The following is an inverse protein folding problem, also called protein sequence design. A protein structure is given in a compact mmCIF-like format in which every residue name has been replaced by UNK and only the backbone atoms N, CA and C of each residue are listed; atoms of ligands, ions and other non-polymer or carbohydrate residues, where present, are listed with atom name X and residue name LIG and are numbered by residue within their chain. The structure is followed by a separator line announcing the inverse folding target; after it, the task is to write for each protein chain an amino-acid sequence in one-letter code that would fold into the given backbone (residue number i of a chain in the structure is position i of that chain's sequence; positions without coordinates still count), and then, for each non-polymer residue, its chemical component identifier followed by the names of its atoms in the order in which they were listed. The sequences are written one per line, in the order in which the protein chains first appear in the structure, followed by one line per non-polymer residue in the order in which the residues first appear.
data_IF_850397760199
#
_entry.id   IF_850397760199
#
_cell.length_a   1.000
_cell.length_b   1.000
_cell.length_c   1.000
_cell.angle_alpha   90.00
_cell.angle_beta   90.00
_cell.angle_gamma   90.00
#
_symmetry.space_group_name_H-M   'P 1'
#
loop_
_entity.id
_entity.type
_entity.pdbx_description
1 polymer ?
#
# COMPACT_ATOMS: atom_id res chain seq x y z
N UNK A 1 -15.96 19.88 -2.53
CA UNK A 1 -15.68 18.84 -4.06
C UNK A 1 -15.65 17.64 -2.44
N UNK A 2 -15.55 16.27 -3.72
CA UNK A 2 -15.72 15.06 -3.15
C UNK A 2 -14.17 14.75 -4.03
N UNK A 3 -13.63 13.28 -3.62
CA UNK A 3 -12.97 12.38 -3.75
C UNK A 3 -13.55 11.77 -5.07
N UNK A 4 -12.49 11.66 -6.24
CA UNK A 4 -13.11 11.08 -7.16
C UNK A 4 -12.55 9.54 -7.26
N UNK A 5 -13.50 8.41 -7.74
CA UNK A 5 -13.17 7.23 -7.95
C UNK A 5 -12.01 6.93 -8.58
N UNK A 6 -11.63 5.80 -7.73
CA UNK A 6 -10.29 5.14 -8.31
C UNK A 6 -10.32 5.16 -9.81
N UNK A 7 -11.32 4.98 -10.45
CA UNK A 7 -11.59 4.59 -11.54
C UNK A 7 -11.08 5.46 -12.39
N UNK A 8 -11.75 6.56 -12.15
CA UNK A 8 -11.76 8.15 -12.94
C UNK A 8 -10.14 8.48 -12.91
N UNK A 9 -9.62 8.13 -11.85
CA UNK A 9 -7.80 8.84 -11.37
C UNK A 9 -7.19 7.53 -12.28
N UNK A 10 -7.63 6.58 -12.62
CA UNK A 10 -6.65 5.42 -13.46
C UNK A 10 -7.20 5.91 -14.97
N UNK A 11 -7.93 6.52 -15.47
CA UNK A 11 -8.39 6.88 -16.82
C UNK A 11 -8.07 7.86 -16.94
N UNK A 12 -7.15 9.10 -16.42
CA UNK A 12 -6.94 10.05 -16.35
C UNK A 12 -5.40 9.84 -16.44
N UNK A 13 -4.63 9.40 -15.65
CA UNK A 13 -3.12 8.89 -15.82
C UNK A 13 -3.12 7.79 -16.92
N UNK A 14 -4.16 7.18 -17.74
CA UNK A 14 -3.79 6.42 -19.17
C UNK A 14 -4.05 7.40 -19.90
N UNK A 15 -4.69 8.58 -19.96
CA UNK A 15 -5.07 9.45 -21.22
C UNK A 15 -3.59 10.19 -20.77
N UNK A 16 -2.86 10.24 -19.77
CA UNK A 16 -1.09 11.20 -19.44
C UNK A 16 -2.01 12.37 -19.17
N UNK A 17 -2.69 12.60 -18.00
CA UNK A 17 -3.23 13.99 -17.28
C UNK A 17 -2.42 13.64 -15.89
N UNK A 18 -2.47 14.62 -15.22
CA UNK A 18 -2.14 15.16 -14.01
C UNK A 18 -3.21 14.49 -13.16
N UNK A 19 -2.62 13.61 -11.98
CA UNK A 19 -3.91 13.66 -10.85
C UNK A 19 -3.20 13.72 -9.72
N UNK A 20 -4.16 14.33 -8.49
CA UNK A 20 -3.96 14.58 -7.20
C UNK A 20 -3.84 13.50 -6.33
N UNK A 21 -2.95 12.44 -5.83
CA UNK A 21 -3.17 11.21 -4.63
C UNK A 21 -2.86 12.26 -3.15
N UNK A 22 -3.38 11.47 -2.30
CA UNK A 22 -3.23 12.21 -1.07
C UNK A 22 -3.35 10.52 -0.08
N UNK A 23 -2.74 10.61 0.64
CA UNK A 23 -2.28 9.65 1.67
C UNK A 23 -3.40 9.70 3.42
N UNK A 24 -3.06 9.04 4.01
CA UNK A 24 -3.36 9.22 4.84
C UNK A 24 -2.99 10.26 6.04
N UNK A 25 -4.33 11.05 6.73
CA UNK A 25 -4.33 12.24 7.79
C UNK A 25 -2.98 11.67 8.95
N UNK A 26 -2.84 10.29 9.45
CA UNK A 26 -1.73 9.86 10.32
C UNK A 26 -0.58 9.62 9.79
N UNK A 27 -0.36 9.71 8.11
CA UNK A 27 1.17 9.12 7.72
C UNK A 27 1.35 10.50 7.28
N UNK A 28 1.76 11.20 6.33
CA UNK A 28 2.65 11.85 5.75
C UNK A 28 1.24 13.55 5.93
N UNK A 29 -0.08 13.05 5.58
CA UNK A 29 -0.81 14.29 5.03
C UNK A 29 -0.81 15.16 3.98
N UNK A 30 -0.11 14.64 3.32
CA UNK A 30 0.18 15.52 2.23
C UNK A 30 -0.50 14.68 0.62
N UNK A 31 -0.37 15.60 -0.33
CA UNK A 31 -0.98 15.54 -1.67
C UNK A 31 0.20 15.36 -2.75
N UNK A 32 0.19 14.34 -3.40
CA UNK A 32 1.26 14.31 -4.94
C UNK A 32 0.44 14.51 -5.96
N UNK A 33 0.91 15.28 -7.09
CA UNK A 33 0.77 15.59 -8.29
C UNK A 33 1.20 14.04 -8.72
N UNK A 34 0.46 13.26 -9.90
CA UNK A 34 1.05 12.17 -9.87
C UNK A 34 1.00 11.92 -11.91
N UNK A 35 1.91 11.31 -12.71
CA UNK A 35 1.53 11.15 -13.87
C UNK A 35 2.17 9.60 -14.05
N UNK A 36 1.50 9.10 -15.41
CA UNK A 36 2.61 7.98 -15.78
C UNK A 36 3.70 8.51 -16.74
N UNK A 37 5.00 7.69 -16.33
CA UNK A 37 6.39 8.44 -16.64
C UNK A 37 6.08 7.88 -18.34
N UNK A 38 5.63 7.07 -19.05
CA UNK A 38 5.73 7.11 -20.51
C UNK A 38 4.98 7.85 -20.72
N UNK A 39 4.30 9.25 -20.24
CA UNK A 39 3.65 9.90 -20.78
C UNK A 39 3.88 11.64 -20.37
N UNK A 40 5.36 11.69 -19.31
CA UNK A 40 5.57 13.17 -19.16
C UNK A 40 5.54 13.55 -20.07
N UNK A 41 5.38 14.85 -19.79
CA UNK A 41 6.37 15.85 -20.83
C UNK A 41 6.89 17.09 -20.14
N UNK A 42 7.44 18.15 -20.81
CA UNK A 42 7.94 19.30 -20.15
C UNK A 42 7.32 20.27 -19.18
N UNK A 43 6.25 19.94 -20.17
CA UNK A 43 5.06 21.11 -19.43
C UNK A 43 4.53 19.96 -18.20
N UNK A 44 4.54 19.17 -18.29
CA UNK A 44 3.56 18.96 -17.04
C UNK A 44 5.17 18.55 -15.97
N UNK A 45 6.39 18.45 -16.14
CA UNK A 45 7.71 18.72 -15.36
C UNK A 45 7.30 19.80 -14.96
N UNK A 46 7.17 21.46 -15.89
CA UNK A 46 7.58 22.66 -15.69
C UNK A 46 5.88 22.59 -14.63
N UNK A 47 4.74 22.17 -14.49
CA UNK A 47 3.53 22.47 -13.76
C UNK A 47 4.28 21.86 -12.54
N UNK A 48 4.52 20.37 -12.56
CA UNK A 48 5.21 20.45 -10.94
C UNK A 48 5.93 20.84 -10.68
N UNK A 49 6.74 21.62 -11.00
CA UNK A 49 8.15 22.25 -10.17
C UNK A 49 7.59 24.16 -10.27
N UNK A 50 6.42 24.38 -11.08
CA UNK A 50 6.06 25.91 -10.62
C UNK A 50 4.91 25.58 -9.72
N UNK A 51 4.59 24.97 -9.64
CA UNK A 51 2.54 24.64 -9.08
C UNK A 51 2.89 23.68 -7.54
N UNK A 52 3.59 22.43 -7.94
CA UNK A 52 3.83 21.38 -7.09
C UNK A 52 4.90 21.94 -5.97
N UNK A 53 6.15 22.66 -6.48
CA UNK A 53 6.84 23.28 -5.80
C UNK A 53 7.81 22.04 -5.24
N UNK A 54 7.82 21.10 -4.67
CA UNK A 54 8.09 19.75 -3.64
C UNK A 54 9.16 19.29 -5.23
N UNK A 55 9.81 17.77 -4.48
CA UNK A 55 10.78 17.40 -5.19
C UNK A 55 10.08 16.14 -6.23
N UNK A 56 10.67 16.51 -7.58
CA UNK A 56 9.88 15.87 -8.30
C UNK A 56 10.76 14.19 -8.12
N UNK A 57 10.00 13.26 -8.05
CA UNK A 57 10.69 12.08 -7.87
C UNK A 57 9.97 10.91 -8.90
N UNK A 58 11.02 10.11 -9.46
CA UNK A 58 10.66 8.94 -10.26
C UNK A 58 10.63 7.67 -9.42
N UNK A 59 8.95 7.03 -9.30
CA UNK A 59 8.56 5.80 -9.07
C UNK A 59 8.84 4.68 -9.39
N UNK A 60 9.70 4.17 -9.23
CA UNK A 60 10.18 2.42 -10.27
C UNK A 60 9.69 1.27 -9.45
N UNK A 61 9.04 0.79 -10.22
CA UNK A 61 8.93 -0.93 -9.47
C UNK A 61 10.38 -1.29 -9.55
N UNK A 62 10.71 -2.85 -8.22
CA UNK A 62 11.53 -3.20 -7.86
C UNK A 62 12.53 -3.56 -8.91
N UNK A 63 11.60 -4.09 -10.18
CA UNK A 63 12.16 -4.72 -11.03
C UNK A 63 12.92 -3.82 -12.32
N UNK A 64 12.77 -2.40 -12.00
CA UNK A 64 12.92 -1.89 -12.75
C UNK A 64 13.97 -0.84 -12.26
N UNK A 65 14.15 -0.76 -11.31
CA UNK A 65 15.34 -0.28 -10.22
C UNK A 65 16.61 -1.46 -11.03
N UNK A 66 15.98 -2.88 -10.52
CA UNK A 66 17.24 -4.11 -10.85
C UNK A 66 17.35 -4.33 -12.30
N UNK A 67 16.82 -4.06 -13.19
CA UNK A 67 16.95 -3.74 -14.65
C UNK A 67 18.25 -2.81 -14.74
N UNK A 68 17.91 -1.46 -14.13
CA UNK A 68 18.63 -0.29 -14.85
C UNK A 68 20.49 -0.05 -13.43
N UNK A 69 19.83 -1.39 -13.16
CA UNK A 69 21.15 -1.27 -11.63
C UNK A 69 20.98 -0.41 -10.72
N UNK A 70 20.21 0.45 -10.82
CA UNK A 70 19.70 1.50 -9.43
C UNK A 70 20.46 1.23 -8.16
N UNK A 71 21.52 1.43 -7.25
CA UNK A 71 21.63 1.25 -6.00
C UNK A 71 20.70 1.98 -5.28
N UNK A 72 20.37 1.78 -3.70
CA UNK A 72 19.86 2.65 -3.10
C UNK A 72 20.76 3.93 -2.54
N UNK A 73 20.69 4.79 -2.33
CA UNK A 73 21.42 5.93 -2.58
C UNK A 73 21.98 5.91 -0.98
N UNK A 74 21.31 5.01 0.60
CA UNK A 74 21.68 5.04 1.39
C UNK A 74 21.63 3.54 2.02
N UNK A 75 22.73 2.99 2.73
CA UNK A 75 22.55 1.32 3.03
C UNK A 75 22.10 1.14 4.26
N UNK A 76 21.72 2.08 5.33
CA UNK A 76 21.16 3.10 5.75
C UNK A 76 19.82 3.49 6.02
N UNK A 77 18.69 3.68 5.64
CA UNK A 77 17.64 4.59 5.66
C UNK A 77 16.81 4.25 7.24
N UNK A 78 17.20 5.93 7.79
CA UNK A 78 16.81 6.16 9.08
C UNK A 78 15.71 7.17 8.68
N UNK A 79 15.10 7.50 8.00
CA UNK A 79 13.98 7.89 7.72
C UNK A 79 12.20 7.74 8.24
N UNK A 80 11.62 8.51 8.84
CA UNK A 80 10.01 8.10 9.55
C UNK A 80 9.11 6.80 8.62
N UNK A 81 9.70 7.43 7.27
CA UNK A 81 8.29 6.80 5.97
C UNK A 81 8.88 5.84 5.28
N UNK A 82 10.46 5.74 5.79
CA UNK A 82 11.09 4.66 4.94
C UNK A 82 11.17 5.29 3.22
N UNK A 83 10.86 6.05 3.31
CA UNK A 83 11.40 6.11 1.72
C UNK A 83 12.17 6.07 1.00
N UNK A 84 12.26 5.09 -0.50
CA UNK A 84 13.27 4.10 -0.51
C UNK A 84 13.78 5.25 -2.07
N UNK A 85 14.65 5.75 -1.78
CA UNK A 85 15.32 6.78 -2.70
C UNK A 85 16.53 6.22 -3.04
N UNK A 86 17.00 6.01 -4.36
CA UNK A 86 18.25 5.29 -5.33
C UNK A 86 19.02 6.83 -5.56
N UNK A 87 20.14 6.70 -5.83
CA UNK A 87 21.07 7.26 -6.19
C UNK A 87 19.95 8.14 -7.51
N UNK A 88 20.63 9.70 -7.52
CA UNK A 88 19.88 10.57 -8.51
C UNK A 88 20.41 10.19 -9.92
N UNK A 89 19.63 10.43 -11.07
CA UNK A 89 20.17 9.75 -12.13
C UNK A 89 19.64 10.79 -13.56
N UNK A 90 20.07 11.13 -14.87
CA UNK A 90 20.57 11.89 -15.68
C UNK A 90 20.12 11.24 -16.71
N UNK A 91 19.36 10.84 -18.04
CA UNK A 91 19.64 10.49 -19.52
C UNK A 91 21.17 10.49 -19.56
N UNK A 92 22.14 9.36 -20.41
CA UNK A 92 23.61 9.52 -21.04
C UNK A 92 23.08 10.31 -21.91
N UNK A 93 22.30 11.03 -22.62
CA UNK A 93 21.90 11.69 -23.96
C UNK A 93 21.18 12.55 -24.20
N UNK A 94 21.07 13.05 -25.12
CA UNK A 94 19.66 13.79 -25.33
C UNK A 94 19.06 15.13 -24.34
N UNK A 95 20.37 15.30 -23.55
CA UNK A 95 19.81 16.91 -22.68
C UNK A 95 21.27 17.54 -22.42
N UNK A 96 21.14 18.71 -21.67
CA UNK A 96 22.38 19.72 -21.70
C UNK A 96 23.06 19.74 -20.41
N UNK A 97 22.43 20.21 -19.18
CA UNK A 97 22.66 20.19 -17.96
C UNK A 97 21.78 19.53 -17.00
N UNK A 98 20.67 18.83 -17.52
CA UNK A 98 19.61 18.06 -16.90
C UNK A 98 18.73 18.43 -16.15
N UNK A 99 18.60 19.92 -16.18
CA UNK A 99 17.59 20.70 -15.09
C UNK A 99 16.49 21.09 -15.70
N UNK A 100 16.62 21.31 -16.40
CA UNK A 100 15.80 22.09 -17.23
C UNK A 100 14.03 20.78 -17.29
N UNK A 101 12.87 21.61 -16.94
CA UNK A 101 11.73 20.82 -17.93
C UNK A 101 11.79 19.90 -18.79
N UNK A 102 12.41 20.08 -19.97
CA UNK A 102 12.50 19.12 -21.02
C UNK A 102 13.71 17.93 -20.92
N UNK A 103 14.74 18.38 -20.31
CA UNK A 103 15.68 17.38 -20.06
C UNK A 103 15.68 16.39 -19.15
N UNK A 104 14.74 16.92 -17.58
CA UNK A 104 14.46 16.09 -16.61
C UNK A 104 13.10 14.82 -17.02
N UNK A 105 12.36 15.70 -17.94
CA UNK A 105 10.96 15.26 -18.76
C UNK A 105 11.95 13.87 -20.15
N UNK A 106 12.93 13.93 -20.58
CA UNK A 106 13.89 13.05 -21.00
C UNK A 106 13.88 12.18 -20.68
N UNK A 107 15.12 12.71 -19.23
CA UNK A 107 15.89 11.20 -18.15
C UNK A 107 14.33 10.32 -17.69
N UNK A 108 13.46 10.79 -17.11
CA UNK A 108 12.14 10.34 -16.90
C UNK A 108 11.78 9.21 -18.01
N UNK A 109 11.89 9.58 -19.25
CA UNK A 109 11.23 8.69 -20.13
C UNK A 109 12.25 7.58 -20.16
N UNK A 110 13.41 8.28 -20.03
CA UNK A 110 14.37 7.17 -20.76
C UNK A 110 14.63 6.05 -19.63
N UNK A 111 15.06 6.36 -18.24
CA UNK A 111 14.70 5.48 -17.05
C UNK A 111 13.38 4.64 -17.63
N UNK A 112 12.55 5.04 -17.67
CA UNK A 112 10.98 4.28 -17.39
C UNK A 112 10.59 3.68 -18.99
N UNK A 113 11.46 3.53 -19.97
CA UNK A 113 11.41 3.01 -21.34
C UNK A 113 11.25 1.40 -21.14
N UNK A 114 10.82 0.48 -21.27
CA UNK A 114 10.52 -0.90 -21.52
C UNK A 114 11.95 -1.61 -22.03
N UNK A 115 12.95 -0.89 -22.75
CA UNK A 115 13.95 -1.26 -23.25
C UNK A 115 15.50 -0.62 -22.24
N UNK A 116 15.05 -0.11 -21.20
CA UNK A 116 15.83 0.85 -21.01
C UNK A 116 17.38 0.07 -20.29
N UNK A 117 18.23 -0.04 -20.80
CA UNK A 117 19.98 -0.35 -19.93
C UNK A 117 20.15 0.62 -18.78
N UNK A 118 20.95 -0.05 -18.41
CA UNK A 118 21.76 1.05 -17.06
C UNK A 118 23.07 2.00 -17.99
N UNK A 119 23.36 1.64 -18.89
CA UNK A 119 24.02 2.57 -19.79
C UNK A 119 23.50 3.55 -20.68
N UNK A 120 21.61 3.53 -20.12
CA UNK A 120 20.94 4.69 -20.85
C UNK A 120 20.92 5.82 -19.78
N UNK A 121 20.83 5.30 -18.74
CA UNK A 121 21.32 6.99 -17.16
C UNK A 121 22.61 6.75 -17.19
N UNK A 122 23.39 8.19 -16.41
CA UNK A 122 24.05 8.42 -15.59
C UNK A 122 24.28 8.81 -13.94
N UNK A 123 25.04 8.83 -12.91
CA UNK A 123 24.60 8.84 -11.95
C UNK A 123 25.73 10.09 -11.57
N UNK A 124 25.80 11.10 -10.74
CA UNK A 124 24.18 11.52 -10.22
C UNK A 124 23.45 12.31 -11.36
N UNK A 125 22.07 12.94 -10.85
CA UNK A 125 21.68 13.52 -11.26
C UNK A 125 20.66 14.05 -11.02
N UNK A 126 19.72 15.37 -12.17
CA UNK A 126 18.47 15.57 -11.26
C UNK A 126 17.09 15.13 -11.19
N UNK A 127 17.40 13.63 -11.55
CA UNK A 127 15.85 12.86 -11.35
C UNK A 127 16.15 12.43 -10.12
N UNK A 128 15.08 11.85 -9.82
CA UNK A 128 14.98 11.49 -8.06
C UNK A 128 14.64 9.97 -8.02
N UNK A 129 15.04 8.83 -8.32
CA UNK A 129 14.10 7.80 -8.18
C UNK A 129 14.17 6.64 -7.48
N UNK A 130 13.10 6.64 -6.92
CA UNK A 130 12.16 5.84 -5.76
C UNK A 130 11.69 4.35 -5.84
N UNK A 131 12.47 3.85 -4.88
CA UNK A 131 12.16 2.09 -5.19
C UNK A 131 10.92 1.63 -4.55
N UNK A 132 9.70 1.62 -5.31
CA UNK A 132 8.45 0.77 -4.55
C UNK A 132 8.33 -0.44 -4.02
N UNK A 133 7.86 -0.62 -3.17
CA UNK A 133 7.88 -1.91 -2.75
C UNK A 133 7.06 -3.26 -3.29
N UNK A 134 7.88 -4.72 -3.62
CA UNK A 134 6.91 -5.32 -4.52
C UNK A 134 5.37 -5.52 -3.54
N UNK A 135 4.50 -5.84 -4.82
CA UNK A 135 3.14 -6.12 -4.15
C UNK A 135 2.36 -4.39 -4.07
N UNK A 136 3.02 -3.25 -4.05
CA UNK A 136 2.87 -1.83 -4.49
C UNK A 136 2.01 -1.54 -3.29
N UNK A 137 0.68 -0.76 -3.19
CA UNK A 137 -0.12 -0.19 -2.15
C UNK A 137 -0.64 -1.29 -1.23
N UNK A 138 -0.72 -2.36 -1.50
CA UNK A 138 -1.37 -3.40 -0.43
C UNK A 138 0.28 -4.14 0.20
N UNK A 139 1.36 -3.74 0.21
CA UNK A 139 2.34 -3.43 1.03
C UNK A 139 2.79 -2.43 1.75
N UNK A 140 3.06 -1.56 1.28
CA UNK A 140 3.65 -0.20 2.04
C UNK A 140 2.24 0.62 1.44
N UNK A 141 1.29 1.70 2.17
CA UNK A 141 0.85 2.82 1.60
C UNK A 141 1.03 4.19 1.46
N UNK A 142 2.33 4.05 0.28
CA UNK A 142 3.00 5.06 0.22
C UNK A 142 2.39 5.79 -1.21
N UNK A 143 2.73 7.15 -1.29
CA UNK A 143 3.00 7.43 -2.80
C UNK A 143 3.82 7.11 -3.93
N UNK A 144 5.04 6.37 -3.49
CA UNK A 144 5.62 5.73 -4.21
C UNK A 144 5.13 4.62 -4.75
N UNK A 145 4.55 3.96 -4.30
CA UNK A 145 3.69 2.39 -4.33
C UNK A 145 2.49 2.73 -5.34
N UNK A 146 1.49 3.89 -4.57
CA UNK A 146 0.24 4.16 -5.47
C UNK A 146 0.59 4.33 -7.02
N UNK A 147 2.04 5.47 -6.88
CA UNK A 147 2.02 5.36 -8.38
C UNK A 147 2.49 4.95 -9.35
N UNK A 148 3.15 3.51 -8.87
CA UNK A 148 3.68 2.67 -9.87
C UNK A 148 2.26 1.37 -10.07
N UNK A 149 1.51 1.60 -8.88
CA UNK A 149 0.08 1.11 -9.04
C UNK A 149 -0.82 1.09 -10.17
N UNK A 150 -1.01 2.74 -10.00
CA UNK A 150 -1.55 3.55 -10.62
C UNK A 150 -1.37 3.16 -12.08
N UNK A 151 0.29 3.65 -12.77
CA UNK A 151 0.23 3.72 -14.23
C UNK A 151 0.24 1.99 -14.37
N UNK A 152 0.58 1.24 -14.16
CA UNK A 152 0.09 -0.52 -13.82
C UNK A 152 -1.66 -0.72 -14.13
N UNK A 153 -2.25 0.25 -13.73
CA UNK A 153 -3.75 -0.09 -13.72
C UNK A 153 -4.31 0.36 -15.12
N UNK A 154 -3.30 1.82 -15.42
CA UNK A 154 -3.46 2.79 -16.58
C UNK A 154 -2.81 1.79 -17.77
N UNK A 155 -2.56 0.30 -17.74
CA UNK A 155 -1.71 -0.41 -18.70
C UNK A 155 -0.29 -0.02 -19.43
N UNK A 156 0.56 1.10 -18.53
CA UNK A 156 1.60 1.35 -19.04
C UNK A 156 2.75 0.81 -18.15
N UNK A 157 3.89 0.84 -18.60
CA UNK A 157 4.73 0.50 -17.40
C UNK A 157 4.93 1.19 -16.17
N UNK A 158 5.00 -0.17 -15.02
CA UNK A 158 5.08 0.62 -13.54
C UNK A 158 6.16 1.46 -13.23
N UNK A 159 6.17 2.48 -13.30
CA UNK A 159 7.19 3.94 -13.72
C UNK A 159 5.99 5.11 -13.73
N UNK A 160 6.64 6.08 -12.41
CA UNK A 160 5.50 6.83 -12.81
C UNK A 160 6.33 8.23 -12.22
N UNK A 161 5.81 9.69 -12.15
CA UNK A 161 6.40 10.52 -11.84
C UNK A 161 5.10 11.42 -10.56
N UNK A 162 5.95 12.09 -9.47
CA UNK A 162 5.22 12.42 -8.40
C UNK A 162 6.32 13.68 -8.07
N UNK A 163 5.31 14.65 -7.42
CA UNK A 163 5.95 16.39 -6.98
C UNK A 163 4.78 16.68 -5.97
N UNK A 164 5.29 16.72 -4.84
CA UNK A 164 4.35 16.72 -3.66
C UNK A 164 4.05 18.60 -3.57
N UNK A 165 2.42 18.97 -3.21
CA UNK A 165 2.38 20.04 -3.48
C UNK A 165 2.45 20.90 -2.56
N UNK A 166 2.61 22.35 -2.77
CA UNK A 166 3.59 23.06 -1.65
C UNK A 166 2.65 24.37 -1.88
N UNK A 167 1.90 25.10 -0.50
CA UNK A 167 0.73 25.90 -0.72
C UNK A 167 2.68 27.57 -1.16
N UNK A 168 2.12 28.25 -1.36
CA UNK A 168 2.90 29.41 -1.79
C UNK A 168 3.42 30.54 -0.68
N UNK A 169 3.86 30.11 0.47
CA UNK A 169 4.30 30.64 1.34
C UNK A 169 5.14 28.95 1.96
N UNK A 170 5.06 28.18 1.64
CA UNK A 170 6.07 26.86 1.70
C UNK A 170 5.64 26.01 2.01
N UNK A 171 4.49 26.31 2.79
CA UNK A 171 3.97 25.44 3.84
C UNK A 171 3.67 23.83 2.68
N UNK A 172 3.42 22.55 3.43
CA UNK A 172 2.93 21.59 2.55
C UNK A 172 1.10 21.73 2.63
N UNK A 173 0.51 21.28 1.29
CA UNK A 173 -0.71 21.70 1.02
C UNK A 173 -1.30 20.62 1.65
N UNK A 174 -2.25 20.94 2.48
CA UNK A 174 -2.88 20.09 3.15
C UNK A 174 -4.79 19.66 2.47
N UNK A 175 -5.10 18.37 2.89
CA UNK A 175 -6.69 18.51 1.93
C UNK A 175 -7.58 19.47 1.68
N UNK A 176 -7.87 20.81 2.29
CA UNK A 176 -8.47 21.90 1.76
C UNK A 176 -7.99 22.41 0.98
N UNK A 177 -6.78 22.56 0.81
CA UNK A 177 -6.00 23.36 0.19
C UNK A 177 -5.73 22.62 -1.13
N UNK A 178 -5.58 21.43 -0.99
CA UNK A 178 -5.33 20.07 -2.26
C UNK A 178 -7.02 20.45 -3.13
N UNK A 179 -7.96 20.74 -2.27
CA UNK A 179 -9.42 20.75 -2.88
C UNK A 179 -9.48 22.09 -3.81
N UNK A 180 -8.80 23.06 -3.86
CA UNK A 180 -8.93 24.17 -3.78
C UNK A 180 -7.95 24.22 -5.11
N UNK A 181 -6.57 23.53 -5.08
CA UNK A 181 -5.58 23.53 -5.80
C UNK A 181 -6.17 22.26 -7.38
N UNK A 182 -7.26 21.42 -6.52
CA UNK A 182 -7.73 20.45 -8.16
C UNK A 182 -8.68 21.26 -8.72
N UNK A 183 -9.34 22.17 -7.47
CA UNK A 183 -10.37 22.85 -8.68
C UNK A 183 -9.95 23.97 -9.29
N UNK A 184 -8.78 24.96 -9.14
CA UNK A 184 -7.89 25.39 -9.88
C UNK A 184 -7.68 25.07 -11.06
N UNK A 185 -6.69 24.12 -11.14
CA UNK A 185 -6.17 22.96 -12.39
C UNK A 185 -6.81 22.33 -13.20
N UNK A 186 -7.96 22.07 -12.80
CA UNK A 186 -9.12 21.25 -13.25
C UNK A 186 -8.86 19.76 -13.20
N UNK A 187 -7.82 19.27 -12.06
CA UNK A 187 -7.29 18.18 -11.72
C UNK A 187 -8.47 17.24 -10.70
N UNK A 188 -8.18 15.83 -10.89
CA UNK A 188 -9.15 14.80 -10.35
C UNK A 188 -8.16 14.55 -8.89
N UNK A 189 -8.51 14.35 -8.03
CA UNK A 189 -7.98 14.16 -6.45
C UNK A 189 -8.51 12.44 -5.76
N UNK A 190 -7.96 11.62 -5.92
CA UNK A 190 -8.19 10.52 -5.06
C UNK A 190 -7.23 10.10 -4.11
N UNK A 191 -7.93 9.08 -3.59
CA UNK A 191 -6.85 8.45 -1.83
C UNK A 191 -5.79 7.23 -2.03
N UNK A 192 -5.13 7.09 -1.32
CA UNK A 192 -4.37 5.86 -1.69
C UNK A 192 -5.29 4.62 -0.98
N UNK A 193 -5.89 5.22 0.26
CA UNK A 193 -6.96 3.97 0.63
C UNK A 193 -7.71 4.00 -0.21
N UNK A 194 -8.62 4.29 -1.25
CA UNK A 194 -9.85 4.20 -2.26
C UNK A 194 -8.94 2.64 -3.08
N UNK A 195 -7.42 3.62 -3.33
CA UNK A 195 -6.77 2.47 -4.36
C UNK A 195 -6.79 0.93 -3.61
N UNK A 196 -6.19 1.08 -2.44
CA UNK A 196 -6.12 -0.32 -1.58
C UNK A 196 -7.53 -0.46 -1.46
N UNK A 197 -8.16 -0.08 -1.57
CA UNK A 197 -9.87 -0.91 -1.66
C UNK A 197 -10.33 -1.76 -3.13
N UNK A 198 -9.97 -0.49 -4.07
CA UNK A 198 -10.06 -0.92 -5.47
C UNK A 198 -9.35 -2.14 -5.41
N UNK A 199 -8.38 -2.37 -5.17
CA UNK A 199 -7.15 -2.93 -5.67
C UNK A 199 -7.66 -4.87 -4.93
N UNK A 200 -8.01 -4.31 -3.39
CA UNK A 200 -8.40 -5.44 -2.75
C UNK A 200 -9.82 -5.98 -3.52
N UNK A 201 -10.97 -5.20 -4.14
CA UNK A 201 -11.94 -5.96 -4.52
C UNK A 201 -11.62 -6.22 -6.01
N UNK A 202 -10.60 -5.78 -6.92
CA UNK A 202 -10.38 -6.29 -8.30
C UNK A 202 -9.76 -7.23 -8.54
N UNK A 203 -8.67 -7.38 -7.58
CA UNK A 203 -7.40 -8.54 -7.67
C UNK A 203 -7.96 -9.06 -6.90
N UNK A 204 -7.62 -10.73 -7.48
CA UNK A 204 -7.42 -11.80 -6.89
C UNK A 204 -5.63 -11.94 -6.63
N UNK A 205 -5.98 -11.80 -4.94
CA UNK A 205 -4.50 -12.21 -4.49
C UNK A 205 -4.28 -12.78 -3.70
N UNK A 206 -5.58 -13.85 -2.98
CA UNK A 206 -5.01 -14.95 -2.71
C UNK A 206 -5.49 -16.41 -3.19
N UNK A 207 -5.19 -17.11 -3.17
CA UNK A 207 -4.81 -18.48 -4.05
C UNK A 207 -5.39 -19.78 -2.96
N UNK A 208 -6.26 -20.73 -3.04
CA UNK A 208 -6.32 -21.54 -2.53
C UNK A 208 -5.12 -22.57 -2.72
N UNK A 209 -4.55 -23.41 -1.96
CA UNK A 209 -3.32 -24.52 -2.03
C UNK A 209 -3.52 -25.46 -1.67
N UNK A 210 -4.51 -25.48 -0.32
CA UNK A 210 -5.26 -27.23 -0.19
C UNK A 210 -6.45 -27.07 0.66
N UNK A 211 -7.14 -28.20 0.68
CA UNK A 211 -8.44 -27.98 1.81
C UNK A 211 -8.67 -30.03 1.96
N UNK A 212 -8.48 -29.84 3.19
CA UNK A 212 -9.51 -30.93 3.52
C UNK A 212 -10.35 -31.13 4.99
N UNK A 213 -10.43 -31.60 5.81
CA UNK A 213 -11.58 -32.19 6.63
C UNK A 213 -10.62 -32.05 7.97
N UNK A 214 -10.84 -31.42 8.99
CA UNK A 214 -10.22 -31.92 10.02
C UNK A 214 -11.10 -32.03 11.51
N UNK A 215 -10.13 -32.87 12.51
CA UNK A 215 -10.56 -32.63 13.57
C UNK A 215 -10.25 -32.04 14.40
N UNK A 216 -10.63 -31.10 15.32
CA UNK A 216 -9.95 -29.67 16.44
C UNK A 216 -10.99 -30.17 17.43
N UNK A 217 -10.06 -30.60 18.65
CA UNK A 217 -11.14 -30.66 19.84
C UNK A 217 -12.02 -31.59 20.16
N UNK A 218 -12.63 -32.44 19.11
CA UNK A 218 -13.55 -33.40 18.65
C UNK A 218 -14.43 -32.38 18.00
N UNK A 219 -14.47 -31.48 17.35
CA UNK A 219 -15.25 -30.57 16.62
C UNK A 219 -14.86 -31.05 14.90
N UNK A 220 -15.87 -30.85 14.29
CA UNK A 220 -15.65 -31.19 13.00
C UNK A 220 -15.41 -29.94 11.96
N UNK A 221 -14.31 -29.43 10.86
CA UNK A 221 -13.95 -28.16 10.21
C UNK A 221 -13.49 -29.02 8.76
N UNK A 222 -13.87 -28.32 8.06
CA UNK A 222 -13.54 -27.72 6.67
C UNK A 222 -12.10 -26.80 6.75
N UNK A 223 -11.05 -27.58 6.76
CA UNK A 223 -9.88 -26.60 6.65
C UNK A 223 -9.51 -26.07 5.48
N UNK A 224 -9.09 -25.05 5.20
CA UNK A 224 -8.42 -24.79 3.97
C UNK A 224 -7.29 -23.75 3.71
N UNK A 225 -6.01 -23.74 3.34
CA UNK A 225 -4.57 -23.62 2.79
C UNK A 225 -4.92 -22.22 2.19
N UNK A 226 -4.80 -21.16 2.39
CA UNK A 226 -4.74 -20.01 0.97
C UNK A 226 -3.43 -19.14 1.23
N UNK A 227 -2.52 -19.39 0.10
CA UNK A 227 -1.61 -18.22 -0.15
C UNK A 227 -1.59 -17.14 -0.66
N UNK A 228 -1.37 -16.20 -0.11
CA UNK A 228 -0.87 -15.02 -0.29
C UNK A 228 -0.01 -14.61 -1.45
N UNK A 229 -0.32 -13.64 -3.02
CA UNK A 229 0.62 -13.14 -3.87
C UNK A 229 1.54 -12.05 -3.13
N UNK A 230 1.21 -11.55 -2.18
CA UNK A 230 1.91 -9.81 -1.99
C UNK A 230 3.40 -10.25 -1.12
N UNK A 231 3.12 -10.93 -0.22
CA UNK A 231 3.76 -11.93 1.16
C UNK A 231 4.51 -13.08 0.99
N UNK A 232 3.21 -13.94 0.65
CA UNK A 232 3.78 -15.41 0.15
C UNK A 232 3.27 -16.13 1.31
N UNK A 233 2.80 -15.12 2.26
CA UNK A 233 2.24 -15.59 3.49
C UNK A 233 0.90 -17.03 3.38
N UNK A 234 1.18 -18.46 4.54
CA UNK A 234 -0.23 -18.63 4.19
C UNK A 234 -1.23 -18.43 5.54
N UNK A 235 -2.45 -18.29 5.09
CA UNK A 235 -3.40 -18.42 6.02
C UNK A 235 -4.45 -19.44 6.03
N UNK A 236 -5.01 -18.91 7.00
CA UNK A 236 -5.81 -20.59 7.41
C UNK A 236 -7.58 -20.38 7.49
N UNK A 237 -7.89 -20.68 6.65
CA UNK A 237 -9.94 -20.86 7.11
C UNK A 237 -9.84 -21.99 7.70
N UNK A 238 -10.63 -22.14 9.21
CA UNK A 238 -11.78 -23.22 9.56
C UNK A 238 -12.72 -22.99 9.41
N UNK A 239 -13.41 -24.11 8.25
CA UNK A 239 -15.55 -23.34 8.07
C UNK A 239 -16.03 -24.54 8.63
N UNK A 240 -17.57 -24.16 9.32
CA UNK A 240 -18.31 -25.18 9.54
C UNK A 240 -19.77 -24.84 8.89
N UNK A 241 -20.36 -26.00 8.36
CA UNK A 241 -21.55 -25.37 7.52
C UNK A 241 -21.31 -25.57 6.28
N UNK A 242 -22.28 -25.06 5.10
CA UNK A 242 -22.19 -24.35 4.16
C UNK A 242 -22.68 -23.44 3.69
N UNK A 243 -21.65 -22.30 3.05
CA UNK A 243 -21.64 -20.82 3.01
C UNK A 243 -22.49 -20.80 2.03
N UNK A 244 -23.62 -20.19 2.20
CA UNK A 244 -24.77 -20.27 1.18
C UNK A 244 -25.10 -17.89 1.03
N UNK A 245 -25.33 -17.74 0.26
CA UNK A 245 -25.90 -16.71 -0.21
C UNK A 245 -27.18 -16.13 0.48
N UNK A 246 -27.82 -16.87 1.30
CA UNK A 246 -29.23 -17.40 1.89
C UNK A 246 -28.90 -17.34 3.32
N UNK A 247 -27.75 -17.78 4.26
CA UNK A 247 -27.65 -17.57 5.39
C UNK A 247 -25.82 -16.80 5.76
N UNK A 248 -26.67 -15.52 6.43
CA UNK A 248 -25.43 -14.97 7.22
C UNK A 248 -24.26 -15.80 7.82
N UNK A 249 -22.84 -16.27 7.21
CA UNK A 249 -21.84 -16.92 8.34
C UNK A 249 -21.29 -16.41 9.25
N UNK A 250 -21.13 -16.73 10.56
CA UNK A 250 -20.32 -16.25 11.79
C UNK A 250 -19.33 -16.02 11.13
N UNK A 251 -18.64 -15.31 10.94
CA UNK A 251 -16.94 -14.80 10.65
C UNK A 251 -16.44 -14.31 11.76
N UNK A 252 -14.84 -14.80 12.03
CA UNK A 252 -14.13 -14.09 12.89
C UNK A 252 -12.89 -14.38 11.83
N UNK A 253 -12.36 -12.83 11.96
CA UNK A 253 -10.53 -12.73 11.63
C UNK A 253 -9.92 -12.88 12.78
N UNK A 254 -8.70 -13.99 12.93
CA UNK A 254 -8.14 -14.27 13.75
C UNK A 254 -6.51 -13.55 13.94
N UNK A 255 -5.86 -12.90 14.28
CA UNK A 255 -4.65 -12.79 14.12
C UNK A 255 -4.15 -13.47 15.08
N UNK A 256 -3.53 -14.74 14.76
CA UNK A 256 -2.32 -15.49 15.89
C UNK A 256 -1.53 -15.00 16.99
N UNK A 257 -2.16 -14.42 18.33
CA UNK A 257 -0.73 -14.07 19.74
C UNK A 257 -0.54 -15.75 20.33
N UNK A 258 0.35 -15.91 20.32
CA UNK A 258 1.30 -16.83 21.05
C UNK A 258 1.08 -16.72 22.06
N UNK A 259 1.16 -16.05 23.64
CA UNK A 259 1.10 -15.52 24.49
C UNK A 259 0.26 -16.08 24.89
N UNK A 260 -1.14 -15.75 23.91
CA UNK A 260 -2.90 -15.71 24.58
C UNK A 260 -3.29 -17.16 23.69
N UNK A 261 -3.01 -17.23 22.45
CA UNK A 261 -3.51 -18.42 21.54
C UNK A 261 -2.96 -19.72 22.25
N UNK A 262 -2.06 -20.05 22.65
CA UNK A 262 -0.85 -21.09 22.82
C UNK A 262 -0.71 -21.27 23.97
N UNK A 263 -0.03 -20.39 24.88
CA UNK A 263 0.00 -20.07 26.45
C UNK A 263 -0.80 -20.36 27.27
N UNK A 264 -2.22 -19.62 26.90
CA UNK A 264 -2.95 -19.46 27.81
C UNK A 264 -3.20 -18.01 28.57
N UNK A 265 -2.53 -16.96 28.36
CA UNK A 265 -2.49 -15.52 29.24
C UNK A 265 -3.09 -14.94 28.83
N UNK A 266 -3.98 -14.57 29.90
CA UNK A 266 -4.67 -12.85 29.93
C UNK A 266 -4.49 -11.65 30.16
N UNK A 267 -3.34 -11.63 30.49
CA UNK A 267 -2.62 -10.35 30.72
C UNK A 267 -2.62 -9.45 29.72
N UNK A 268 -2.13 -9.62 28.80
CA UNK A 268 -2.47 -8.71 27.27
C UNK A 268 -3.15 -8.06 26.67
N UNK A 269 -4.72 -8.53 26.97
CA UNK A 269 -5.78 -7.38 27.18
C UNK A 269 -7.17 -8.01 26.59
N UNK A 270 -8.45 -7.77 26.60
CA UNK A 270 -8.84 -7.96 25.99
C UNK A 270 -9.25 -8.90 25.19
N UNK A 271 -9.00 -9.91 24.27
CA UNK A 271 -9.07 -10.33 23.49
C UNK A 271 -9.40 -12.21 23.80
N UNK A 272 -10.03 -12.71 22.35
CA UNK A 272 -10.69 -14.29 22.97
C UNK A 272 -9.33 -15.37 22.21
N UNK A 273 -9.49 -16.43 23.07
CA UNK A 273 -8.00 -17.01 22.22
C UNK A 273 -8.59 -17.99 21.12
N UNK A 274 -7.63 -18.54 20.33
CA UNK A 274 -7.97 -19.17 19.42
C UNK A 274 -8.87 -20.51 19.55
N UNK A 275 -9.07 -21.56 21.06
CA UNK A 275 -9.88 -22.48 20.98
C UNK A 275 -11.69 -21.86 21.34
N UNK A 276 -11.61 -20.75 22.17
CA UNK A 276 -12.93 -20.20 22.71
C UNK A 276 -13.28 -19.73 21.45
N UNK A 277 -12.64 -19.14 20.00
CA UNK A 277 -13.22 -18.31 18.92
C UNK A 277 -13.63 -19.87 18.01
N UNK A 278 -12.89 -20.67 18.03
CA UNK A 278 -13.11 -22.29 17.37
C UNK A 278 -14.64 -22.69 17.83
N UNK A 279 -14.77 -22.88 19.27
CA UNK A 279 -15.87 -23.89 19.76
C UNK A 279 -17.17 -22.56 19.52
N UNK A 280 -17.15 -21.36 19.19
CA UNK A 280 -17.98 -20.09 18.49
C UNK A 280 -18.40 -20.66 17.38
N UNK A 281 -17.43 -20.48 16.67
CA UNK A 281 -17.56 -20.95 15.13
C UNK A 281 -18.22 -22.30 15.04
N UNK A 282 -18.08 -23.74 15.67
CA UNK A 282 -18.87 -24.45 15.92
C UNK A 282 -20.20 -24.57 15.84
N UNK A 283 -20.30 -24.17 16.80
CA UNK A 283 -21.79 -23.84 17.95
C UNK A 283 -22.45 -23.26 16.70
N UNK A 284 -22.15 -22.08 16.03
CA UNK A 284 -23.14 -21.14 14.92
C UNK A 284 -23.48 -22.07 13.89
N UNK A 285 -22.81 -23.40 14.34
CA UNK A 285 -23.36 -24.32 12.38
C UNK A 285 -22.86 -23.83 11.15
N UNK A 286 -22.89 -22.71 11.03
CA UNK A 286 -22.32 -21.99 9.61
C UNK A 286 -21.68 -20.58 10.21
N UNK A 287 -20.49 -21.04 10.12
CA UNK A 287 -19.10 -20.02 10.35
C UNK A 287 -17.90 -20.29 9.74
N UNK A 288 -16.63 -19.10 9.84
CA UNK A 288 -15.53 -19.23 9.44
C UNK A 288 -14.77 -18.88 10.09
N UNK A 289 -13.66 -19.18 10.41
CA UNK A 289 -12.44 -18.98 11.29
C UNK A 289 -11.17 -18.45 10.03
N UNK A 290 -11.06 -17.52 10.10
CA UNK A 290 -10.11 -16.82 9.13
C UNK A 290 -8.25 -16.42 9.66
N UNK A 291 -7.64 -17.21 9.87
CA UNK A 291 -5.97 -17.61 11.04
C UNK A 291 -5.19 -16.47 9.82
N UNK A 292 -4.97 -15.29 10.16
CA UNK A 292 -3.87 -14.52 8.97
C UNK A 292 -2.70 -14.92 9.45
N UNK A 293 -2.07 -15.24 8.72
CA UNK A 293 -0.54 -15.45 8.34
C UNK A 293 0.40 -14.67 8.36
N UNK A 294 1.59 -14.81 8.62
CA UNK A 294 2.78 -13.86 8.53
C UNK A 294 3.41 -13.35 9.73
N UNK A 295 2.51 -13.52 10.95
CA UNK A 295 3.34 -13.02 12.27
C UNK A 295 4.56 -13.23 12.90
N UNK A 296 5.74 -12.82 12.13
CA UNK A 296 6.87 -12.92 12.42
C UNK A 296 6.49 -12.93 14.24
N UNK A 297 6.86 -14.44 14.98
CA UNK A 297 6.16 -14.57 16.32
C UNK A 297 7.66 -14.05 17.27
N UNK A 298 8.53 -13.73 16.40
CA UNK A 298 9.87 -13.38 17.45
C UNK A 298 9.52 -12.06 17.60
N UNK A 299 9.21 -11.06 16.60
CA UNK A 299 8.94 -9.44 16.84
C UNK A 299 7.47 -9.31 17.70
N UNK A 300 6.27 -9.92 17.80
CA UNK A 300 5.17 -9.65 18.61
C UNK A 300 5.59 -10.27 19.78
N UNK A 301 6.35 -11.02 19.80
CA UNK A 301 6.15 -11.68 21.19
C UNK A 301 7.10 -10.47 22.30
N UNK A 302 8.20 -9.80 22.03
CA UNK A 302 8.59 -8.60 22.96
C UNK A 302 7.28 -7.43 23.15
N UNK A 303 6.68 -7.21 21.58
CA UNK A 303 5.74 -5.93 21.70
C UNK A 303 4.71 -6.07 22.58
N UNK A 304 4.31 -7.60 22.44
CA UNK A 304 3.27 -8.01 23.64
C UNK A 304 3.44 -7.80 24.76
N UNK A 305 4.37 -8.34 25.21
CA UNK A 305 4.92 -8.45 26.47
C UNK A 305 5.46 -6.56 26.91
N UNK A 306 6.15 -6.04 26.62
CA UNK A 306 5.87 -4.51 26.73
C UNK A 306 4.79 -3.91 26.21
N UNK A 307 3.63 -3.89 26.16
CA UNK A 307 2.42 -3.52 25.82
C UNK A 307 1.83 -3.36 27.41
N UNK A 308 1.77 -4.24 28.39
CA UNK A 308 1.03 -4.12 29.08
C UNK A 308 2.18 -3.23 30.67
N UNK A 309 3.05 -2.50 29.98
CA UNK A 309 3.57 -1.86 30.86
C UNK A 309 2.75 -0.25 30.77
N UNK A 310 2.37 -0.16 29.60
CA UNK A 310 1.78 1.29 28.86
C UNK A 310 0.19 1.37 30.11
N UNK A 311 -0.55 0.18 30.03
CA UNK A 311 -1.85 -0.17 30.15
C UNK A 311 -2.63 -0.25 31.81
N UNK A 312 -1.64 0.14 32.51
CA UNK A 312 -1.67 -0.38 34.29
C UNK A 312 -2.60 0.67 34.60
N UNK A 313 -3.23 1.41 33.95
CA UNK A 313 -4.21 2.51 34.91
C UNK A 313 -5.05 2.67 33.86
N UNK A 314 -6.32 2.57 34.48
CA UNK A 314 -7.68 2.26 33.94
C UNK A 314 -8.09 1.09 33.20
N UNK A 315 -9.06 0.29 33.74
CA UNK A 315 -10.19 -0.65 33.18
C UNK A 315 -11.24 -0.48 33.55
N UNK A 316 -12.37 -0.67 32.58
CA UNK A 316 -13.46 -0.41 32.29
C UNK A 316 -14.21 -1.71 31.52
N UNK A 317 -14.99 -2.53 31.93
CA UNK A 317 -14.98 -3.65 31.51
C UNK A 317 -16.73 -3.30 30.58
N UNK A 318 -16.44 -3.22 29.35
CA UNK A 318 -17.08 -3.67 28.23
C UNK A 318 -16.83 -3.22 26.71
N UNK A 319 -16.50 -4.31 25.88
CA UNK A 319 -16.68 -4.16 24.63
C UNK A 319 -16.42 -5.43 24.24
N UNK A 320 -16.72 -5.93 23.22
CA UNK A 320 -16.59 -7.20 22.44
C UNK A 320 -16.82 -6.86 21.05
N UNK A 321 -15.85 -6.77 20.24
CA UNK A 321 -16.07 -6.86 18.96
C UNK A 321 -16.43 -7.96 17.62
N UNK A 322 -17.78 -7.75 17.79
CA UNK A 322 -18.20 -9.35 17.19
C UNK A 322 -19.26 -8.62 15.81
N UNK A 323 -18.59 -8.38 14.89
CA UNK A 323 -19.25 -7.72 13.49
C UNK A 323 -20.25 -9.03 13.15
N UNK A 324 -21.51 -8.13 14.11
CA UNK A 324 -23.34 -8.63 13.52
C UNK A 324 -23.78 -7.58 12.69
N UNK A 325 -24.00 -7.60 11.46
CA UNK A 325 -24.79 -6.38 10.80
C UNK A 325 -25.88 -6.30 11.36
N UNK A 326 -26.15 -5.29 12.24
CA UNK A 326 -27.80 -4.95 12.31
C UNK A 326 -28.29 -3.59 11.43
N UNK A 327 -28.52 -3.81 10.37
CA UNK A 327 -29.06 -3.05 9.18
C UNK A 327 -28.28 -2.09 9.09
#
# INVERSE_FOLDING_TARGET
MEFNTTQEIIDDIADGKLVILVDDEDRENEGDLVCAAELVTPEIINFMATKGRGLICLPLSSEKCDQLNLPMMTNHNRAKHTTAFTVSIEAAKGISTGISAADRAHTIKTAASKKAKPSDIVQPGHIFPLRANEGGVLSRAGHTEATCDLARLAKKEPAGVICEIMNEDGSMARRDDLFKFAKEFSLKIGTIADLIHYRALKEKSVFKEHSENVQIDGMDFKMSVWKDSIFNNLHLTLQVGKITSKQIPLVRVHVPNMLHDMIGTDGYGDRIDLRSALRKIHDSKCGVLLLIGGGHIEKSLINDINSDEAQSGTRNKNSRNWCTNTS
#
